data_IF_453463821616
#
_entry.id   IF_453463821616
#
_cell.length_a   1.000
_cell.length_b   1.000
_cell.length_c   1.000
_cell.angle_alpha   90.00
_cell.angle_beta   90.00
_cell.angle_gamma   90.00
#
_symmetry.space_group_name_H-M   'P 1'
#
loop_
_entity.id
_entity.type
_entity.pdbx_description
1 polymer ?
#
# COMPACT_ATOMS: atom_id res chain seq x y z
N UNK A 1 5.46 -20.87 25.37
CA UNK A 1 5.48 -20.08 25.05
C UNK A 1 6.30 -19.15 24.48
N UNK A 2 7.56 -19.91 23.95
CA UNK A 2 8.61 -19.06 23.25
C UNK A 2 8.12 -19.20 21.72
N UNK A 3 6.76 -20.51 21.13
CA UNK A 3 6.95 -20.10 19.81
C UNK A 3 5.66 -19.60 19.52
N UNK A 4 4.30 -19.08 20.16
CA UNK A 4 3.79 -18.13 19.75
C UNK A 4 4.14 -16.56 19.60
N UNK A 5 5.38 -16.36 20.43
CA UNK A 5 6.08 -15.20 20.57
C UNK A 5 6.94 -14.72 19.08
N UNK A 6 7.53 -15.88 19.12
CA UNK A 6 8.54 -16.00 17.58
C UNK A 6 7.64 -15.89 16.36
N UNK A 7 6.06 -16.32 16.21
CA UNK A 7 5.45 -16.30 15.37
C UNK A 7 4.83 -14.53 14.87
N UNK A 8 4.60 -14.01 16.08
CA UNK A 8 4.37 -13.00 16.59
C UNK A 8 5.61 -12.09 15.27
N UNK A 9 6.10 -11.81 16.30
CA UNK A 9 7.83 -11.35 15.82
C UNK A 9 8.37 -11.34 14.39
N UNK A 10 7.91 -12.69 13.40
CA UNK A 10 8.39 -12.86 12.56
C UNK A 10 7.17 -11.61 11.62
N UNK A 11 6.02 -11.82 12.09
CA UNK A 11 5.16 -11.14 11.01
C UNK A 11 5.41 -9.98 11.51
N UNK A 12 5.77 -9.10 12.69
CA UNK A 12 6.09 -7.65 12.58
C UNK A 12 7.11 -7.15 12.24
N UNK A 13 8.50 -7.78 12.07
CA UNK A 13 9.29 -7.71 11.19
C UNK A 13 9.05 -8.18 9.57
N UNK A 14 8.07 -8.53 9.13
CA UNK A 14 7.86 -8.76 7.49
C UNK A 14 7.12 -7.45 7.19
N UNK A 15 6.26 -7.09 8.22
CA UNK A 15 5.41 -5.25 8.29
C UNK A 15 6.32 -4.23 8.09
N UNK A 16 6.86 -4.51 9.00
CA UNK A 16 8.16 -2.99 8.71
C UNK A 16 9.14 -3.16 7.73
N UNK A 17 9.68 -4.44 7.53
CA UNK A 17 10.79 -4.32 5.83
C UNK A 17 9.41 -4.07 4.79
N UNK A 18 8.46 -4.79 4.61
CA UNK A 18 7.59 -4.33 3.72
C UNK A 18 7.26 -2.30 3.54
N UNK A 19 6.91 -1.86 4.80
CA UNK A 19 7.03 -0.48 5.09
C UNK A 19 8.34 0.41 4.50
N UNK A 20 9.30 -0.52 5.06
CA UNK A 20 10.48 0.54 4.76
C UNK A 20 10.78 0.41 2.92
N UNK A 21 10.55 -0.72 2.39
CA UNK A 21 10.53 -0.68 0.96
C UNK A 21 9.39 0.48 0.19
N UNK A 22 7.93 0.21 0.88
CA UNK A 22 7.28 1.35 0.39
C UNK A 22 7.67 2.46 0.08
N UNK A 23 7.99 3.39 1.89
CA UNK A 23 8.55 4.16 2.23
C UNK A 23 10.10 4.47 1.21
N UNK A 24 11.17 3.79 0.99
CA UNK A 24 12.18 3.75 -0.01
C UNK A 24 11.86 3.51 -1.48
N UNK A 25 10.58 3.27 -1.83
CA UNK A 25 10.02 3.49 -3.33
C UNK A 25 9.76 4.68 -3.40
N UNK A 26 9.23 5.16 -2.63
CA UNK A 26 8.21 6.40 -2.75
C UNK A 26 9.42 7.78 -3.01
N UNK A 27 10.15 7.55 -1.75
CA UNK A 27 11.21 8.28 -1.53
C UNK A 27 12.73 8.66 -2.82
N UNK A 28 12.94 7.38 -3.80
CA UNK A 28 13.75 7.51 -4.91
C UNK A 28 12.47 8.03 -6.03
N UNK A 29 11.57 7.59 -6.20
CA UNK A 29 10.73 8.13 -6.86
C UNK A 29 10.49 9.69 -6.78
N UNK A 30 10.02 9.98 -6.35
CA UNK A 30 10.36 11.28 -5.86
C UNK A 30 11.35 11.87 -5.81
N UNK A 31 12.94 11.71 -5.40
CA UNK A 31 14.07 11.80 -5.70
C UNK A 31 14.29 12.34 -7.42
N UNK A 32 14.04 11.60 -8.34
CA UNK A 32 14.47 11.51 -9.58
C UNK A 32 13.82 12.52 -10.25
N UNK A 33 11.88 12.77 -9.84
CA UNK A 33 11.21 13.82 -10.31
C UNK A 33 12.40 15.41 -9.79
N UNK A 34 12.42 15.44 -8.53
CA UNK A 34 13.47 16.26 -8.48
C UNK A 34 14.78 16.61 -8.65
N UNK A 35 15.51 15.47 -8.94
CA UNK A 35 16.64 15.77 -10.10
C UNK A 35 16.38 16.65 -11.35
N UNK A 36 15.34 15.85 -12.27
CA UNK A 36 15.10 16.50 -13.13
C UNK A 36 14.50 17.82 -13.47
N UNK A 37 13.70 18.20 -12.55
CA UNK A 37 13.16 19.85 -12.35
C UNK A 37 14.31 20.25 -11.93
N UNK A 38 15.59 19.75 -11.23
CA UNK A 38 17.35 20.81 -11.05
C UNK A 38 17.60 20.85 -12.05
N UNK A 39 17.91 19.71 -12.77
CA UNK A 39 18.50 19.16 -13.89
C UNK A 39 17.78 20.71 -15.01
N UNK A 40 16.93 20.61 -15.31
CA UNK A 40 16.12 21.56 -16.61
C UNK A 40 16.20 23.44 -15.89
N UNK A 41 16.41 23.47 -14.43
CA UNK A 41 16.57 24.85 -13.99
C UNK A 41 17.66 25.07 -14.22
N UNK A 42 19.13 24.25 -14.20
CA UNK A 42 20.29 24.19 -14.93
C UNK A 42 20.48 24.61 -16.22
N UNK A 43 19.77 24.04 -17.08
CA UNK A 43 19.71 24.15 -18.67
C UNK A 43 18.88 25.48 -18.74
N UNK A 44 17.55 26.12 -17.66
CA UNK A 44 17.31 27.70 -18.32
C UNK A 44 18.34 28.54 -17.80
N UNK A 45 19.44 28.09 -16.67
CA UNK A 45 20.41 29.00 -16.63
C UNK A 45 21.19 29.28 -17.72
N UNK A 46 21.75 27.97 -18.12
CA UNK A 46 22.79 27.96 -18.98
C UNK A 46 21.81 29.10 -20.06
N UNK A 47 20.71 28.90 -20.46
CA UNK A 47 20.02 29.65 -21.75
C UNK A 47 19.95 31.25 -21.30
N UNK A 48 19.33 31.06 -20.34
CA UNK A 48 19.95 32.65 -19.51
C UNK A 48 21.02 33.47 -20.16
N UNK A 49 21.77 32.19 -19.24
CA UNK A 49 23.64 33.28 -19.70
C UNK A 49 24.01 33.62 -21.27
N UNK A 50 23.15 32.64 -22.15
CA UNK A 50 23.83 32.99 -23.49
C UNK A 50 23.32 34.24 -24.25
N UNK A 51 21.91 33.83 -23.67
CA UNK A 51 20.92 35.29 -23.85
C UNK A 51 21.29 36.05 -23.53
N UNK A 52 21.62 36.75 -22.49
CA UNK A 52 22.62 37.79 -22.10
C UNK A 52 23.79 38.69 -22.80
N UNK A 53 24.45 37.27 -22.80
CA UNK A 53 25.27 37.60 -23.55
C UNK A 53 25.53 37.75 -25.16
N UNK A 54 24.71 37.19 -26.02
CA UNK A 54 24.10 37.67 -27.31
C UNK A 54 23.11 38.88 -27.54
N UNK A 55 22.61 39.39 -26.47
CA UNK A 55 21.49 40.65 -26.66
C UNK A 55 22.86 42.07 -27.02
N UNK A 56 23.50 41.61 -26.11
CA UNK A 56 24.71 42.84 -26.38
C UNK A 56 25.22 43.14 -27.64
N UNK A 57 25.11 42.25 -28.98
CA UNK A 57 25.56 42.36 -30.38
C UNK A 57 24.19 42.85 -31.19
N UNK A 58 24.00 44.25 -31.01
CA UNK A 58 22.39 45.10 -31.78
C UNK A 58 21.90 44.35 -32.60
N UNK A 59 20.73 43.63 -32.10
CA UNK A 59 19.58 43.78 -33.20
C UNK A 59 18.51 42.34 -32.67
N UNK A 60 17.05 43.19 -32.48
CA UNK A 60 15.96 41.93 -32.49
C UNK A 60 16.18 40.91 -32.98
N UNK A 61 16.92 40.43 -34.19
CA UNK A 61 17.14 39.36 -35.07
C UNK A 61 18.51 38.19 -33.91
N UNK A 62 19.30 38.69 -33.03
CA UNK A 62 19.86 37.83 -32.37
C UNK A 62 18.75 37.08 -31.23
N UNK A 63 18.31 37.33 -30.55
CA UNK A 63 17.36 36.72 -30.04
C UNK A 63 16.53 35.97 -30.80
N UNK A 64 15.79 36.08 -31.94
CA UNK A 64 15.32 35.13 -32.49
C UNK A 64 15.83 33.91 -32.83
N UNK A 65 17.30 34.31 -32.98
CA UNK A 65 18.17 32.88 -33.29
C UNK A 65 18.43 32.35 -32.25
N UNK A 66 19.17 32.52 -31.18
CA UNK A 66 18.88 32.05 -29.82
C UNK A 66 17.46 31.15 -29.60
N UNK A 67 16.33 31.77 -29.38
CA UNK A 67 15.46 30.90 -29.08
C UNK A 67 14.91 29.81 -30.30
N UNK A 68 14.76 30.30 -31.59
CA UNK A 68 14.79 29.38 -32.99
C UNK A 68 15.96 28.02 -33.27
N UNK A 69 16.75 28.20 -32.94
CA UNK A 69 18.29 27.36 -32.58
C UNK A 69 18.56 27.00 -31.81
N UNK A 70 18.75 27.67 -30.61
CA UNK A 70 19.01 27.03 -29.35
C UNK A 70 18.36 25.99 -28.34
N UNK A 71 17.74 27.26 -28.12
CA UNK A 71 16.76 26.66 -26.66
C UNK A 71 15.00 25.75 -27.72
N UNK A 72 15.39 25.36 -29.04
CA UNK A 72 14.44 24.47 -30.12
C UNK A 72 14.71 23.08 -29.62
N UNK A 73 15.85 22.74 -28.79
CA UNK A 73 15.31 21.17 -28.29
C UNK A 73 14.82 21.13 -26.68
N UNK A 74 14.56 22.26 -26.21
CA UNK A 74 13.97 22.08 -25.06
C UNK A 74 12.34 21.25 -25.17
N UNK A 75 12.62 20.39 -24.38
CA UNK A 75 11.24 19.55 -23.69
C UNK A 75 10.36 19.78 -22.58
N UNK A 76 10.31 21.45 -22.32
CA UNK A 76 9.25 21.55 -21.51
C UNK A 76 8.88 23.48 -21.85
N UNK A 77 8.08 23.95 -21.40
CA UNK A 77 7.66 25.19 -21.64
C UNK A 77 8.37 26.73 -21.15
N UNK A 78 8.66 27.07 -21.91
CA UNK A 78 9.32 28.13 -21.31
C UNK A 78 8.87 29.92 -22.17
N UNK A 79 8.78 30.38 -21.56
CA UNK A 79 8.47 31.81 -22.06
C UNK A 79 9.67 33.14 -21.38
N UNK A 80 10.37 33.71 -22.47
CA UNK A 80 10.86 34.99 -21.80
C UNK A 80 9.81 36.20 -21.93
N UNK A 81 10.13 37.15 -21.03
CA UNK A 81 9.28 38.00 -20.65
C UNK A 81 10.51 39.40 -20.37
N UNK A 82 10.16 40.35 -21.32
CA UNK A 82 10.76 41.89 -20.21
C UNK A 82 10.83 41.74 -19.00
N UNK A 83 11.60 42.71 -18.61
CA UNK A 83 11.61 43.39 -17.21
C UNK A 83 10.14 43.73 -16.65
N UNK A 84 9.43 43.82 -17.25
CA UNK A 84 7.96 44.14 -16.47
C UNK A 84 7.30 43.02 -16.61
N UNK A 85 7.71 41.59 -16.69
CA UNK A 85 7.36 40.56 -16.95
C UNK A 85 5.88 40.23 -17.94
N UNK A 86 5.76 41.33 -19.08
CA UNK A 86 5.32 41.04 -20.08
C UNK A 86 5.65 40.06 -21.26
N UNK A 87 5.29 38.88 -21.43
CA UNK A 87 5.57 37.98 -22.49
C UNK A 87 6.02 38.71 -23.66
N UNK A 88 6.68 37.82 -24.13
CA UNK A 88 7.65 38.21 -25.18
C UNK A 88 7.26 36.93 -26.31
N UNK A 89 8.25 36.14 -25.60
CA UNK A 89 8.52 35.06 -26.52
C UNK A 89 7.89 33.61 -26.08
N UNK A 90 7.44 32.80 -26.29
CA UNK A 90 7.30 31.76 -25.76
C UNK A 90 7.47 29.97 -26.60
N UNK A 91 8.03 29.07 -26.11
CA UNK A 91 8.05 27.73 -26.72
C UNK A 91 7.49 26.70 -26.16
N UNK A 92 6.44 25.57 -26.87
CA UNK A 92 6.37 24.61 -26.01
C UNK A 92 4.74 25.05 -24.75
N UNK A 93 4.31 25.75 -25.32
CA UNK A 93 2.81 25.85 -25.87
C UNK A 93 2.22 25.31 -26.69
N UNK A 94 1.35 25.28 -26.55
CA UNK A 94 0.09 24.95 -27.48
C UNK A 94 0.11 26.42 -28.06
N UNK A 95 -0.41 25.62 -29.89
CA UNK A 95 -0.21 27.13 -30.70
C UNK A 95 -1.15 27.87 -30.62
N UNK A 96 -1.14 29.01 -30.92
CA UNK A 96 -2.34 30.31 -30.62
C UNK A 96 -3.02 30.84 -29.22
N UNK A 97 -1.82 30.82 -28.09
CA UNK A 97 -2.63 31.47 -26.62
C UNK A 97 -2.72 32.55 -27.01
N UNK A 98 -3.77 33.57 -26.68
CA UNK A 98 -4.06 34.73 -26.36
C UNK A 98 -3.08 35.55 -25.16
N UNK A 99 -2.62 36.54 -25.35
CA UNK A 99 -1.69 37.23 -24.54
C UNK A 99 -2.14 36.87 -23.22
N UNK A 100 -3.37 37.15 -22.96
CA UNK A 100 -3.88 36.72 -21.16
C UNK A 100 -4.12 35.20 -20.44
N UNK A 101 -3.99 34.40 -21.71
CA UNK A 101 -3.26 32.79 -21.50
C UNK A 101 -2.15 32.61 -21.72
N UNK A 102 -1.27 33.42 -22.29
CA UNK A 102 0.51 33.37 -21.77
C UNK A 102 0.55 33.87 -20.49
N UNK A 103 0.34 34.94 -20.14
CA UNK A 103 0.34 35.63 -19.00
C UNK A 103 -0.12 34.44 -18.32
N UNK A 104 -1.47 33.93 -17.77
CA UNK A 104 -1.97 32.64 -16.78
C UNK A 104 -1.20 31.77 -17.14
N UNK A 105 -0.20 31.09 -18.27
CA UNK A 105 0.80 29.92 -17.90
C UNK A 105 2.07 30.30 -17.55
N UNK A 106 2.43 31.93 -18.02
CA UNK A 106 3.62 32.75 -17.00
C UNK A 106 3.27 32.35 -15.50
N UNK A 107 2.36 32.81 -14.98
CA UNK A 107 2.03 32.91 -13.48
C UNK A 107 2.04 31.60 -12.77
N UNK A 108 1.56 30.40 -14.09
CA UNK A 108 1.43 28.79 -13.25
C UNK A 108 2.73 28.41 -13.36
N UNK A 109 3.67 28.60 -14.58
CA UNK A 109 5.35 28.26 -14.37
C UNK A 109 5.79 29.05 -13.30
N UNK A 110 5.61 30.00 -13.13
CA UNK A 110 6.25 30.30 -11.53
C UNK A 110 5.71 29.96 -10.48
N UNK A 111 4.85 29.70 -10.10
CA UNK A 111 4.25 28.41 -8.57
C UNK A 111 5.07 27.33 -9.28
N UNK A 112 5.45 26.93 -10.02
CA UNK A 112 6.03 25.41 -9.67
C UNK A 112 7.95 25.90 -9.98
N UNK A 113 8.16 26.92 -10.39
CA UNK A 113 9.80 27.02 -10.37
C UNK A 113 10.02 28.69 -10.40
N UNK A 114 10.86 29.20 -9.45
CA UNK A 114 11.51 30.63 -9.75
C UNK A 114 11.60 30.90 -11.29
N UNK A 115 11.43 32.13 -11.35
CA UNK A 115 11.76 32.75 -12.92
C UNK A 115 13.01 32.91 -13.09
N UNK A 116 14.08 32.83 -14.25
CA UNK A 116 15.42 32.88 -13.45
C UNK A 116 15.67 34.31 -14.69
N UNK A 117 16.10 35.22 -13.99
CA UNK A 117 16.56 36.64 -14.54
C UNK A 117 17.77 36.70 -15.50
N UNK A 118 17.86 37.16 -16.58
CA UNK A 118 18.70 37.33 -17.48
C UNK A 118 19.37 38.70 -16.86
N UNK A 119 20.39 38.79 -16.47
CA UNK A 119 21.11 40.15 -16.27
C UNK A 119 22.50 40.01 -17.21
N UNK A 120 22.56 41.28 -17.97
CA UNK A 120 24.19 41.53 -18.24
C UNK A 120 24.59 41.99 -17.67
N UNK A 121 25.70 41.97 -17.24
CA UNK A 121 26.88 42.90 -16.92
C UNK A 121 28.40 43.39 -17.47
N UNK A 122 27.86 44.73 -17.81
CA UNK A 122 28.86 45.48 -18.60
C UNK A 122 30.47 45.35 -18.32
N UNK A 123 31.13 44.68 -18.93
CA UNK A 123 32.34 44.47 -19.01
C UNK A 123 33.07 45.53 -18.26
N UNK A 124 33.10 46.49 -18.52
CA UNK A 124 33.70 48.01 -18.46
C UNK A 124 33.18 48.80 -17.39
N UNK A 125 32.00 49.11 -17.48
CA UNK A 125 31.64 49.25 -15.95
C UNK A 125 31.08 48.84 -14.96
N UNK A 126 31.15 47.38 -14.87
CA UNK A 126 30.42 46.49 -13.79
C UNK A 126 29.15 46.63 -13.34
N UNK A 127 28.41 47.88 -14.50
CA UNK A 127 26.67 47.71 -14.02
C UNK A 127 26.33 46.61 -14.68
N UNK A 128 25.03 45.97 -14.08
CA UNK A 128 23.94 44.66 -14.17
C UNK A 128 22.57 45.59 -14.22
N UNK A 129 22.36 45.36 -15.52
CA UNK A 129 21.61 45.48 -16.63
C UNK A 129 20.62 44.23 -16.87
N UNK A 130 19.38 44.25 -16.10
CA UNK A 130 17.77 43.56 -16.40
C UNK A 130 17.18 43.52 -17.42
N UNK A 131 17.79 42.26 -18.27
CA UNK A 131 16.84 42.17 -19.41
C UNK A 131 15.58 41.95 -19.75
N UNK A 132 15.08 41.06 -18.68
CA UNK A 132 14.00 40.17 -18.77
C UNK A 132 14.44 39.01 -17.98
N UNK A 133 13.25 37.87 -17.73
CA UNK A 133 13.51 36.98 -17.26
C UNK A 133 12.90 35.63 -17.95
N UNK A 134 13.37 34.38 -17.39
CA UNK A 134 13.02 32.93 -18.31
C UNK A 134 11.97 32.69 -17.52
N UNK A 135 11.04 32.35 -17.70
CA UNK A 135 9.98 31.14 -16.83
C UNK A 135 10.00 30.04 -17.60
N UNK A 136 9.66 29.35 -16.78
CA UNK A 136 9.74 28.01 -17.26
C UNK A 136 8.88 26.58 -16.13
N UNK A 137 8.15 25.71 -16.97
CA UNK A 137 7.55 25.32 -16.86
C UNK A 137 7.85 23.64 -16.30
N UNK A 138 7.19 22.22 -15.26
CA UNK A 138 7.26 20.99 -15.38
C UNK A 138 7.13 20.60 -17.36
N UNK A 139 8.32 19.65 -17.45
CA UNK A 139 8.07 19.07 -18.75
C UNK A 139 6.69 18.21 -18.63
N UNK A 140 6.29 17.68 -19.83
CA UNK A 140 4.95 16.83 -19.78
C UNK A 140 5.96 15.11 -19.58
N UNK A 141 7.08 14.76 -19.39
CA UNK A 141 7.71 13.76 -18.82
C UNK A 141 7.98 14.15 -16.79
N UNK A 142 8.29 15.07 -16.56
CA UNK A 142 8.10 15.42 -15.45
C UNK A 142 6.64 14.91 -14.56
N UNK A 143 5.36 15.82 -14.70
CA UNK A 143 4.13 15.96 -14.89
C UNK A 143 3.75 14.43 -14.91
N UNK A 144 4.19 13.75 -15.96
CA UNK A 144 3.64 12.32 -15.88
C UNK A 144 4.35 11.10 -14.95
N UNK A 145 5.84 11.83 -14.32
CA UNK A 145 6.43 11.03 -13.31
C UNK A 145 5.57 11.84 -11.94
N UNK A 146 5.71 12.78 -11.69
CA UNK A 146 4.78 13.67 -10.83
C UNK A 146 3.19 12.33 -10.46
N UNK A 147 2.75 11.76 -11.46
CA UNK A 147 1.70 10.68 -10.70
C UNK A 147 2.20 9.15 -10.37
N UNK A 148 3.87 9.08 -10.52
CA UNK A 148 3.95 7.81 -10.22
C UNK A 148 3.57 6.90 -9.21
N UNK A 149 4.02 7.94 -7.47
CA UNK A 149 4.09 8.09 -6.46
C UNK A 149 2.54 7.83 -6.11
N UNK A 150 1.37 8.09 -6.55
CA UNK A 150 -0.22 7.29 -6.63
C UNK A 150 -0.14 5.95 -7.43
N UNK A 151 0.21 5.95 -8.54
CA UNK A 151 -0.06 5.11 -8.81
C UNK A 151 0.90 3.35 -8.01
N UNK A 152 2.33 3.65 -7.14
CA UNK A 152 3.41 3.38 -6.71
C UNK A 152 1.64 3.12 -5.48
N UNK A 153 1.27 3.28 -4.41
CA UNK A 153 0.34 3.81 -3.21
C UNK A 153 -0.84 2.74 -4.04
N UNK A 154 -1.57 3.07 -5.12
CA UNK A 154 -2.65 1.83 -5.74
C UNK A 154 -1.96 0.42 -6.14
N UNK A 155 -1.06 0.49 -6.02
CA UNK A 155 -0.70 -1.13 -6.45
C UNK A 155 -0.30 -1.65 -5.26
N UNK A 156 0.50 -1.11 -4.04
CA UNK A 156 0.34 -1.39 -2.69
C UNK A 156 -0.88 -1.63 -2.38
N UNK A 157 -1.70 -0.56 -2.31
CA UNK A 157 -3.06 -1.34 -1.82
C UNK A 157 -4.10 -1.90 -1.78
N UNK A 158 -4.25 -2.28 -3.71
CA UNK A 158 -4.15 -3.65 -4.36
C UNK A 158 -3.42 -5.05 -3.82
N UNK A 159 -2.18 -5.21 -3.61
CA UNK A 159 -1.56 -6.06 -3.17
C UNK A 159 -2.09 -6.51 -1.67
N UNK A 160 -1.86 -5.68 -0.70
CA UNK A 160 -2.55 -5.67 0.91
C UNK A 160 -4.30 -5.73 0.37
N UNK A 161 -4.86 -5.46 -0.35
CA UNK A 161 -6.18 -5.74 0.04
C UNK A 161 -6.26 -7.44 -0.86
N UNK A 162 -6.11 -7.68 -1.79
CA UNK A 162 -5.58 -9.31 -2.06
C UNK A 162 -5.13 -10.16 -1.15
N UNK A 163 -3.72 -9.63 -0.35
CA UNK A 163 -3.65 -10.35 0.58
C UNK A 163 -4.61 -10.88 1.95
N UNK A 164 -5.01 -9.61 2.12
CA UNK A 164 -6.11 -10.02 2.98
C UNK A 164 -7.65 -10.43 2.97
N UNK A 165 -7.73 -10.70 1.53
CA UNK A 165 -9.10 -11.40 0.60
C UNK A 165 -8.76 -12.92 0.80
N UNK A 166 -7.20 -13.14 0.44
CA UNK A 166 -6.40 -14.12 0.44
C UNK A 166 -6.48 -15.12 1.89
N UNK A 167 -5.74 -14.69 2.95
CA UNK A 167 -5.47 -14.57 4.30
C UNK A 167 -7.11 -14.66 4.80
N UNK A 168 -8.40 -14.00 4.60
CA UNK A 168 -9.85 -14.32 5.55
C UNK A 168 -10.51 -15.71 4.15
N UNK A 169 -9.93 -15.64 3.65
CA UNK A 169 -10.31 -17.16 2.35
C UNK A 169 -9.56 -18.49 3.17
N UNK A 170 -8.74 -18.05 3.25
CA UNK A 170 -7.66 -19.64 4.02
C UNK A 170 -8.02 -19.83 5.92
N UNK A 171 -7.98 -18.77 6.17
CA UNK A 171 -8.76 -18.70 7.68
C UNK A 171 -10.08 -19.41 7.92
N UNK A 172 -10.91 -18.63 6.76
CA UNK A 172 -12.30 -19.16 6.38
C UNK A 172 -12.53 -21.23 6.39
N UNK A 173 -11.66 -21.18 5.53
CA UNK A 173 -11.25 -22.15 4.68
C UNK A 173 -10.68 -23.44 5.78
N UNK A 174 -9.48 -22.93 6.79
CA UNK A 174 -9.07 -24.15 7.53
C UNK A 174 -10.19 -23.93 9.06
N UNK A 175 -11.26 -23.32 9.25
CA UNK A 175 -12.23 -23.32 10.31
C UNK A 175 -13.41 -23.88 9.70
N UNK A 176 -13.67 -24.27 7.86
CA UNK A 176 -14.51 -25.06 7.77
C UNK A 176 -14.15 -26.78 7.64
N UNK A 177 -12.94 -26.26 7.67
CA UNK A 177 -11.87 -27.83 7.44
C UNK A 177 -12.19 -28.65 8.81
N UNK A 178 -12.19 -28.35 10.00
CA UNK A 178 -11.69 -28.20 11.38
C UNK A 178 -13.31 -29.04 11.58
N UNK A 179 -14.72 -28.00 11.81
CA UNK A 179 -15.58 -28.22 11.17
C UNK A 179 -16.11 -29.82 10.75
N UNK A 180 -15.82 -29.60 9.14
CA UNK A 180 -16.07 -31.32 8.68
C UNK A 180 -15.52 -32.14 9.17
N UNK A 181 -14.36 -32.45 9.75
CA UNK A 181 -13.38 -33.07 10.49
C UNK A 181 -14.00 -33.78 11.91
N UNK A 182 -14.12 -32.64 12.67
CA UNK A 182 -14.96 -32.51 13.45
C UNK A 182 -16.32 -33.71 13.35
N UNK A 183 -17.10 -32.72 12.69
CA UNK A 183 -18.63 -33.72 12.59
C UNK A 183 -18.25 -35.00 12.15
N UNK A 184 -17.21 -35.48 10.77
CA UNK A 184 -16.87 -36.74 10.68
C UNK A 184 -16.51 -37.92 12.03
N UNK A 185 -16.18 -37.30 12.65
CA UNK A 185 -15.45 -37.79 14.17
C UNK A 185 -16.26 -37.93 14.84
N UNK A 186 -17.44 -37.10 15.19
CA UNK A 186 -18.83 -37.00 15.89
C UNK A 186 -19.33 -38.18 15.46
N UNK A 187 -19.98 -38.21 13.96
CA UNK A 187 -20.71 -39.22 13.66
C UNK A 187 -20.77 -40.51 14.03
N UNK A 188 -18.96 -40.86 13.29
CA UNK A 188 -17.85 -41.85 14.02
C UNK A 188 -18.53 -42.38 15.36
N UNK A 189 -18.21 -41.21 16.29
CA UNK A 189 -18.66 -41.47 17.96
C UNK A 189 -19.98 -42.10 18.62
N UNK A 190 -20.67 -41.24 17.46
CA UNK A 190 -22.73 -41.05 18.11
C UNK A 190 -22.60 -42.83 17.08
N UNK A 191 -22.45 -42.67 16.07
CA UNK A 191 -22.50 -44.10 15.42
C UNK A 191 -22.51 -45.72 16.38
N UNK A 192 -21.12 -45.72 16.73
CA UNK A 192 -20.94 -46.80 17.41
C UNK A 192 -21.73 -47.30 18.51
N UNK A 193 -22.24 -46.50 19.36
CA UNK A 193 -23.13 -46.76 20.97
C UNK A 193 -24.93 -47.03 20.42
N UNK A 194 -24.79 -45.71 19.32
CA UNK A 194 -26.16 -46.30 18.68
C UNK A 194 -26.54 -47.38 17.71
N UNK A 195 -25.61 -47.67 17.13
CA UNK A 195 -25.57 -49.27 16.76
C UNK A 195 -26.06 -50.01 17.63
N UNK A 196 -24.86 -50.57 18.83
CA UNK A 196 -24.99 -51.03 20.44
C UNK A 196 -26.55 -51.39 20.73
N UNK A 197 -27.02 -50.00 20.86
CA UNK A 197 -28.51 -49.76 21.37
C UNK A 197 -29.53 -50.63 20.43
N UNK A 198 -29.36 -50.31 19.38
CA UNK A 198 -30.06 -51.29 18.59
C UNK A 198 -30.11 -52.56 18.29
N UNK A 199 -28.56 -53.21 18.68
CA UNK A 199 -28.58 -54.38 18.66
C UNK A 199 -29.51 -54.87 19.92
N UNK A 200 -29.24 -54.50 21.31
CA UNK A 200 -29.52 -54.40 22.28
C UNK A 200 -31.45 -54.78 21.80
N UNK A 201 -31.84 -53.54 21.45
CA UNK A 201 -33.23 -53.68 20.69
C UNK A 201 -33.75 -55.17 20.21
N UNK A 202 -32.92 -55.42 19.45
CA UNK A 202 -33.06 -56.53 18.89
C UNK A 202 -33.07 -57.73 19.75
N UNK A 203 -31.92 -57.72 20.23
CA UNK A 203 -31.28 -58.92 21.71
C UNK A 203 -32.93 -58.99 22.75
N UNK A 204 -33.42 -58.15 22.78
CA UNK A 204 -34.47 -57.59 24.04
C UNK A 204 -35.69 -58.82 23.05
N UNK A 205 -35.68 -58.38 21.97
CA UNK A 205 -37.38 -58.72 21.05
C UNK A 205 -37.32 -60.05 21.05
N UNK A 206 -35.82 -60.46 20.92
CA UNK A 206 -35.94 -61.83 20.32
C UNK A 206 -35.67 -63.23 21.96
N UNK A 207 -35.08 -62.42 22.76
CA UNK A 207 -34.56 -63.13 23.98
C UNK A 207 -35.37 -62.18 25.61
N UNK A 208 -36.71 -62.48 25.63
CA UNK A 208 -37.65 -61.94 26.40
C UNK A 208 -37.31 -62.01 28.10
N UNK A 209 -36.44 -63.27 27.53
CA UNK A 209 -36.24 -63.84 29.38
C UNK A 209 -34.97 -63.48 29.93
N UNK A 210 -34.11 -62.79 28.86
CA UNK A 210 -32.52 -62.09 29.25
C UNK A 210 -33.16 -61.00 29.63
N UNK A 211 -34.04 -60.12 29.55
CA UNK A 211 -34.56 -58.73 29.66
C UNK A 211 -33.72 -57.99 30.78
N UNK A 212 -33.88 -58.43 32.06
CA UNK A 212 -32.88 -57.74 33.03
C UNK A 212 -31.66 -57.80 32.85
N UNK A 213 -30.72 -58.51 32.18
CA UNK A 213 -29.41 -58.07 31.79
C UNK A 213 -29.41 -57.08 30.47
N UNK A 214 -30.50 -57.42 29.32
CA UNK A 214 -30.00 -56.39 28.15
C UNK A 214 -30.33 -55.20 28.64
N UNK A 215 -31.20 -55.15 29.59
CA UNK A 215 -31.30 -53.66 29.98
C UNK A 215 -30.20 -53.10 30.79
N UNK A 216 -29.51 -53.40 31.48
CA UNK A 216 -28.46 -53.13 32.51
C UNK A 216 -27.23 -52.57 31.33
N UNK A 217 -27.05 -53.45 30.50
CA UNK A 217 -26.42 -53.19 29.46
C UNK A 217 -26.36 -52.06 28.61
N UNK A 218 -27.91 -52.31 28.00
CA UNK A 218 -27.90 -50.57 27.33
C UNK A 218 -28.13 -49.78 28.05
N UNK A 219 -28.39 -49.25 29.16
CA UNK A 219 -28.13 -48.32 30.85
C UNK A 219 -26.92 -48.10 30.56
N UNK A 220 -25.63 -48.96 30.12
CA UNK A 220 -24.39 -48.88 30.48
C UNK A 220 -23.75 -48.43 28.98
N UNK A 221 -24.46 -48.37 27.92
CA UNK A 221 -24.32 -47.80 26.12
C UNK A 221 -24.94 -46.19 26.12
N UNK A 222 -26.30 -46.25 27.22
CA UNK A 222 -27.02 -45.26 27.42
C UNK A 222 -25.99 -44.39 27.34
N UNK A 223 -25.57 -44.53 28.93
CA UNK A 223 -24.88 -43.81 30.12
C UNK A 223 -23.32 -42.96 29.26
N UNK A 224 -22.73 -43.88 27.90
CA UNK A 224 -21.50 -43.82 27.44
C UNK A 224 -22.00 -42.65 25.76
N UNK A 225 -23.11 -42.48 25.67
CA UNK A 225 -23.61 -42.00 24.90
C UNK A 225 -23.57 -40.57 25.44
N UNK A 226 -24.56 -40.23 26.15
CA UNK A 226 -24.61 -39.32 27.02
C UNK A 226 -23.53 -38.32 27.72
N UNK A 227 -22.41 -39.33 28.13
CA UNK A 227 -20.89 -39.12 27.99
C UNK A 227 -20.24 -38.15 27.32
N UNK A 228 -20.34 -38.94 25.79
CA UNK A 228 -20.17 -38.38 24.19
C UNK A 228 -20.67 -37.32 23.83
N UNK A 229 -22.20 -37.22 24.32
CA UNK A 229 -23.26 -35.75 23.69
C UNK A 229 -22.84 -34.54 24.90
N UNK A 230 -22.22 -34.93 26.06
CA UNK A 230 -21.85 -33.60 27.45
C UNK A 230 -20.05 -32.92 26.84
N UNK A 231 -19.49 -33.93 26.27
CA UNK A 231 -18.45 -33.74 26.03
C UNK A 231 -18.66 -32.79 24.50
N UNK A 232 -19.59 -33.31 23.60
CA UNK A 232 -19.71 -32.34 22.21
C UNK A 232 -20.45 -31.28 22.50
N UNK A 233 -21.38 -31.22 23.46
CA UNK A 233 -21.69 -29.76 23.98
C UNK A 233 -20.98 -28.89 24.54
N UNK A 234 -19.70 -28.86 25.12
CA UNK A 234 -18.59 -28.40 25.56
C UNK A 234 -17.84 -27.95 24.45
N UNK A 235 -17.58 -28.82 23.13
CA UNK A 235 -16.82 -27.91 22.15
C UNK A 235 -17.43 -26.74 21.41
N UNK A 236 -16.44 -25.75 21.03
CA UNK A 236 -16.70 -24.17 20.99
C UNK A 236 -17.36 -23.48 21.74
N UNK A 237 -17.18 -23.74 23.21
CA UNK A 237 -17.47 -22.70 24.80
C UNK A 237 -15.84 -22.49 24.64
N UNK A 238 -15.54 -20.50 24.91
CA UNK A 238 -14.83 -20.19 25.20
C UNK A 238 -14.39 -20.94 26.61
N UNK A 239 -13.27 -21.63 27.08
CA UNK A 239 -12.86 -21.66 28.37
C UNK A 239 -13.09 -20.49 29.34
N UNK A 240 -13.99 -20.08 30.30
CA UNK A 240 -13.22 -19.10 31.34
C UNK A 240 -12.09 -19.24 31.68
N UNK A 241 -11.31 -18.73 31.21
CA UNK A 241 -9.73 -19.10 32.28
C UNK A 241 -9.42 -18.30 33.93
N UNK A 242 -9.82 -18.83 34.28
CA UNK A 242 -9.68 -18.69 36.45
C UNK A 242 -8.75 -18.53 36.73
N UNK A 243 -8.21 -17.92 37.41
CA UNK A 243 -6.85 -17.33 38.47
C UNK A 243 -7.05 -18.58 39.22
N UNK A 244 -6.28 -19.76 39.35
CA UNK A 244 -6.53 -20.89 40.34
C UNK A 244 -5.38 -21.13 41.17
N UNK A 245 -4.76 -21.04 42.33
CA UNK A 245 -3.75 -21.60 43.08
C UNK A 245 -3.13 -22.68 42.65
N UNK A 246 -2.10 -22.94 42.25
CA UNK A 246 -1.06 -23.86 41.92
C UNK A 246 -1.17 -24.65 43.65
N UNK A 247 -0.95 -24.65 44.49
CA UNK A 247 -1.32 -24.99 45.90
C UNK A 247 -2.62 -25.67 46.48
N UNK A 248 -3.42 -24.70 45.86
CA UNK A 248 -5.05 -25.49 46.16
C UNK A 248 -5.43 -26.37 45.13
N UNK A 249 -4.85 -26.92 43.77
CA UNK A 249 -5.26 -27.56 42.77
C UNK A 249 -3.98 -29.20 42.79
N UNK A 250 -3.02 -28.49 43.85
CA UNK A 250 -2.19 -29.68 44.11
C UNK A 250 -2.78 -30.69 45.61
N UNK A 251 -2.97 -29.60 46.18
CA UNK A 251 -3.63 -30.23 47.28
C UNK A 251 -5.20 -31.22 47.27
N UNK A 252 -6.33 -30.17 46.68
CA UNK A 252 -7.59 -31.14 45.88
C UNK A 252 -6.85 -32.54 45.43
N UNK A 253 -6.20 -32.85 44.34
CA UNK A 253 -5.59 -33.43 43.75
C UNK A 253 -4.94 -34.84 44.39
N UNK A 254 -4.71 -34.70 45.99
CA UNK A 254 -3.47 -35.58 46.30
C UNK A 254 -4.53 -36.20 47.51
N UNK A 255 -5.70 -35.88 47.76
CA UNK A 255 -6.77 -36.52 48.21
C UNK A 255 -7.72 -37.62 47.94
N UNK A 256 -7.55 -37.71 46.76
CA UNK A 256 -8.10 -39.12 45.82
C UNK A 256 -7.18 -39.50 45.76
#
# INVERSE_FOLDING_TARGET
MNGYRNSVNIKLGLFFVGLILVIGLLAYSNSIVNRLRNDNREIVKLYSEIIAKTVNEDSDTNLNFVFDEIIKKVQFPIIYSDSESKPIYARNLSQSLTPEQLQKSLTSMDKQNDPIPIVYTDPDSNESILLGYLHYGDSDLIRKLQWLPYLEIGVVALFIFLGFIGFNSIRNSEKRNIWVGMARETAHQLGTPVSALMGWVDRLRTHPKESYNVVKEMESDLKRLEQIGSRFSKMGYDSELKSISLKELVDRQSVY
#
